data_IF_807174674084
#
_entry.id   IF_807174674084
#
_cell.length_a   1.000
_cell.length_b   1.000
_cell.length_c   1.000
_cell.angle_alpha   90.00
_cell.angle_beta   90.00
_cell.angle_gamma   90.00
#
_symmetry.space_group_name_H-M   'P 1'
#
loop_
_entity.id
_entity.type
_entity.pdbx_description
1 polymer ?
#
# COMPACT_ATOMS: atom_id res chain seq x y z
N UNK A 1 13.66 -9.22 2.32
CA UNK A 1 12.15 -10.84 2.82
C UNK A 1 13.15 -11.87 4.15
N UNK A 2 11.93 -11.84 5.23
CA UNK A 2 12.40 -12.64 6.34
C UNK A 2 12.13 -14.36 5.04
N UNK A 3 11.57 -14.94 4.39
CA UNK A 3 11.38 -16.22 3.89
C UNK A 3 10.78 -16.07 2.69
N UNK A 4 11.27 -16.71 1.31
CA UNK A 4 10.67 -16.97 0.29
C UNK A 4 9.66 -18.18 0.16
N UNK A 5 8.81 -18.47 -0.15
CA UNK A 5 7.96 -19.32 -0.37
C UNK A 5 7.66 -19.70 -1.80
N UNK A 6 8.55 -20.92 -2.94
CA UNK A 6 8.28 -21.25 -3.77
C UNK A 6 7.37 -22.07 -3.89
N UNK A 7 6.60 -22.00 -5.33
CA UNK A 7 5.38 -22.82 -5.63
C UNK A 7 5.79 -24.05 -6.36
N UNK A 8 6.58 -24.26 -6.47
CA UNK A 8 7.48 -25.73 -7.01
C UNK A 8 7.57 -26.48 -5.42
N UNK A 9 7.45 -25.89 -3.96
CA UNK A 9 7.40 -26.56 -3.16
C UNK A 9 6.18 -26.73 -2.41
N UNK A 10 5.42 -25.49 -2.53
CA UNK A 10 4.08 -25.19 -1.67
C UNK A 10 3.42 -26.05 -2.10
N UNK A 11 2.78 -26.26 -2.99
CA UNK A 11 1.93 -26.91 -4.04
C UNK A 11 1.90 -28.25 -3.51
N UNK A 12 2.32 -29.30 -2.79
CA UNK A 12 2.51 -30.63 -2.26
C UNK A 12 1.31 -29.96 -1.12
N UNK A 13 2.26 -29.26 -0.16
CA UNK A 13 1.33 -29.22 0.65
C UNK A 13 -0.31 -28.51 0.38
N UNK A 14 -0.63 -27.91 -0.66
CA UNK A 14 -1.79 -27.62 -0.84
C UNK A 14 -2.86 -28.37 -1.36
N UNK A 15 -2.07 -29.60 -2.46
CA UNK A 15 -2.75 -30.98 -2.53
C UNK A 15 -2.71 -31.84 -1.20
N UNK A 16 -2.15 -31.95 -0.36
CA UNK A 16 -2.31 -32.63 0.65
C UNK A 16 -4.00 -31.83 1.78
N UNK A 17 -3.92 -30.77 1.60
CA UNK A 17 -4.81 -30.11 1.92
C UNK A 17 -6.05 -30.32 1.07
N UNK A 18 -6.34 -30.20 -0.06
CA UNK A 18 -7.22 -30.55 -0.64
C UNK A 18 -7.59 -32.52 -0.59
N UNK A 19 -6.74 -32.52 -0.42
CA UNK A 19 -7.39 -34.56 -0.56
C UNK A 19 -7.85 -35.08 0.94
N UNK A 20 -7.48 -34.04 1.86
CA UNK A 20 -7.80 -34.19 3.51
C UNK A 20 -8.92 -33.48 3.07
N UNK A 21 -9.46 -32.53 2.77
CA UNK A 21 -10.63 -31.73 2.07
C UNK A 21 -11.67 -33.01 1.64
N UNK A 22 -11.54 -33.49 0.58
CA UNK A 22 -12.05 -34.71 -0.20
C UNK A 22 -12.62 -35.62 0.86
N UNK A 23 -11.57 -36.09 1.64
CA UNK A 23 -12.08 -37.29 2.17
C UNK A 23 -12.84 -37.12 3.99
N UNK A 24 -12.93 -35.84 4.03
CA UNK A 24 -14.27 -35.23 5.09
C UNK A 24 -15.18 -34.96 4.29
N UNK A 25 -15.47 -34.66 2.79
CA UNK A 25 -16.49 -34.31 2.29
C UNK A 25 -16.97 -33.12 1.72
N UNK A 26 -15.49 -32.15 2.39
CA UNK A 26 -15.81 -30.76 1.79
C UNK A 26 -15.36 -30.62 0.48
N UNK A 27 -15.16 -31.19 -0.15
CA UNK A 27 -14.95 -31.33 -1.69
C UNK A 27 -15.58 -32.17 -2.08
N UNK A 28 -15.65 -32.24 -3.97
CA UNK A 28 -16.23 -33.97 -4.33
C UNK A 28 -15.31 -33.49 -5.62
N UNK A 29 -15.30 -34.89 -6.35
CA UNK A 29 -14.95 -35.91 -7.41
C UNK A 29 -15.52 -35.57 -8.35
N UNK A 30 -15.18 -35.44 -9.67
CA UNK A 30 -15.33 -35.08 -10.96
C UNK A 30 -15.19 -37.13 -11.56
N UNK A 31 -16.00 -37.29 -12.69
CA UNK A 31 -16.09 -38.53 -13.36
C UNK A 31 -14.23 -38.50 -13.94
N UNK A 32 -13.90 -37.13 -14.80
CA UNK A 32 -12.62 -37.01 -14.87
C UNK A 32 -11.74 -37.10 -14.30
N UNK A 33 -11.95 -36.96 -12.71
CA UNK A 33 -10.78 -37.02 -11.68
C UNK A 33 -10.85 -36.00 -11.03
N UNK A 34 -10.82 -34.47 -11.28
CA UNK A 34 -10.48 -33.69 -11.02
C UNK A 34 -11.58 -33.52 -9.73
N UNK A 35 -10.68 -32.49 -8.64
CA UNK A 35 -11.47 -31.96 -7.48
C UNK A 35 -11.78 -30.80 -7.44
N UNK A 36 -13.05 -30.74 -7.17
CA UNK A 36 -13.86 -29.38 -7.00
C UNK A 36 -14.57 -28.74 -5.33
N UNK A 37 -14.46 -27.89 -5.40
CA UNK A 37 -14.99 -27.21 -3.94
C UNK A 37 -16.28 -26.81 -4.76
N UNK A 38 -17.77 -27.21 -3.88
CA UNK A 38 -19.10 -26.04 -4.26
C UNK A 38 -18.99 -25.25 -3.24
N UNK A 39 -19.08 -23.83 -4.09
CA UNK A 39 -19.32 -22.90 -3.21
C UNK A 39 -20.86 -21.86 -3.38
N UNK A 40 -21.64 -22.79 -4.25
CA UNK A 40 -22.68 -22.02 -3.90
C UNK A 40 -23.19 -21.69 -3.17
N UNK A 41 -23.61 -21.92 -2.22
CA UNK A 41 -23.98 -21.68 -0.87
C UNK A 41 -23.29 -20.51 -0.65
N UNK A 42 -21.91 -19.78 -0.51
CA UNK A 42 -21.41 -18.64 -0.60
C UNK A 42 -21.51 -18.09 -1.68
N UNK A 43 -22.54 -18.03 -2.73
CA UNK A 43 -23.50 -17.36 -3.49
C UNK A 43 -22.01 -16.87 -4.83
N UNK A 44 -21.17 -18.50 -4.77
CA UNK A 44 -19.83 -18.17 -5.80
C UNK A 44 -20.17 -19.54 -6.51
N UNK A 45 -19.16 -19.91 -7.89
CA UNK A 45 -19.43 -20.52 -8.70
C UNK A 45 -18.46 -22.30 -7.92
N UNK A 46 -19.09 -23.34 -8.30
CA UNK A 46 -17.92 -24.59 -7.88
C UNK A 46 -16.30 -24.12 -9.00
N UNK A 47 -15.41 -24.36 -8.07
CA UNK A 47 -13.71 -24.04 -7.98
C UNK A 47 -13.09 -25.37 -8.01
N UNK A 48 -12.28 -25.43 -9.23
CA UNK A 48 -11.20 -26.21 -9.94
C UNK A 48 -10.13 -26.04 -8.32
N UNK A 49 -10.24 -27.66 -7.85
CA UNK A 49 -8.79 -27.58 -6.60
C UNK A 49 -7.79 -28.28 -8.01
N UNK A 50 -7.66 -29.71 -8.54
CA UNK A 50 -6.80 -30.68 -8.74
C UNK A 50 -7.17 -30.88 -10.07
N UNK A 51 -6.60 -30.75 -11.27
CA UNK A 51 -7.09 -30.99 -12.51
C UNK A 51 -7.38 -33.01 -12.54
N UNK A 52 -7.56 -33.47 -13.51
CA UNK A 52 -8.02 -34.98 -13.51
C UNK A 52 -6.70 -35.79 -13.46
N UNK A 53 -5.54 -35.00 -13.52
CA UNK A 53 -4.39 -35.69 -13.58
C UNK A 53 -3.79 -35.84 -12.54
N UNK A 54 -4.56 -34.57 -11.52
CA UNK A 54 -4.32 -34.72 -10.39
C UNK A 54 -3.39 -33.79 -9.83
N UNK A 55 -2.96 -33.22 -11.14
CA UNK A 55 -1.84 -31.61 -11.25
C UNK A 55 -2.56 -30.32 -10.30
N UNK A 56 -1.98 -29.49 -9.79
CA UNK A 56 -2.17 -28.50 -9.15
C UNK A 56 -2.78 -27.30 -9.62
N UNK A 57 -3.53 -26.30 -8.93
CA UNK A 57 -4.11 -25.36 -9.90
C UNK A 57 -3.49 -24.02 -9.13
N UNK A 58 -3.62 -22.74 -8.95
CA UNK A 58 -2.97 -21.51 -8.58
C UNK A 58 -3.57 -21.74 -6.90
N UNK A 59 -5.19 -21.94 -7.04
CA UNK A 59 -5.74 -22.03 -5.46
C UNK A 59 -4.78 -22.87 -4.88
N UNK A 60 -4.85 -23.84 -5.23
CA UNK A 60 -4.29 -25.35 -4.49
C UNK A 60 -2.56 -24.83 -3.83
N UNK A 61 -1.99 -24.33 -4.76
CA UNK A 61 -0.25 -23.62 -4.20
C UNK A 61 -0.91 -22.83 -2.95
N UNK A 62 -1.80 -21.30 -3.09
CA UNK A 62 -2.23 -20.86 -1.87
C UNK A 62 -2.64 -21.25 -0.91
N UNK A 63 -3.20 -22.45 -1.13
CA UNK A 63 -3.96 -22.79 0.15
C UNK A 63 -2.27 -23.28 1.16
N UNK A 64 -1.45 -24.15 0.44
CA UNK A 64 -0.37 -24.78 0.91
C UNK A 64 0.49 -23.30 0.88
N UNK A 65 0.36 -22.65 0.52
CA UNK A 65 1.34 -21.40 1.18
C UNK A 65 1.03 -20.76 2.18
N UNK A 66 -0.27 -20.65 2.43
CA UNK A 66 -0.82 -19.82 3.76
C UNK A 66 -0.69 -20.88 4.75
N UNK A 67 -0.65 -22.47 4.66
CA UNK A 67 -0.79 -22.91 5.91
C UNK A 67 1.17 -23.11 6.34
N UNK A 68 1.59 -23.15 4.95
CA UNK A 68 3.25 -23.03 5.72
C UNK A 68 3.70 -22.06 6.78
N UNK A 69 3.00 -20.43 5.89
CA UNK A 69 3.54 -19.22 6.70
C UNK A 69 2.90 -19.16 8.37
N UNK A 70 1.60 -19.85 8.46
CA UNK A 70 0.97 -19.52 9.97
C UNK A 70 1.86 -20.82 10.40
N UNK A 71 2.65 -21.75 10.19
CA UNK A 71 3.06 -22.88 10.65
C UNK A 71 4.56 -22.07 10.97
N UNK A 72 5.28 -21.61 10.03
CA UNK A 72 6.74 -20.74 9.81
C UNK A 72 7.20 -19.53 11.09
N UNK A 73 5.70 -18.74 11.46
CA UNK A 73 5.52 -17.57 11.51
C UNK A 73 4.32 -17.67 13.10
N UNK A 74 4.83 -17.04 14.09
CA UNK A 74 2.93 -17.13 14.92
C UNK A 74 2.63 -15.78 14.53
N UNK A 75 1.53 -15.51 13.65
CA UNK A 75 1.71 -14.71 13.00
C UNK A 75 -0.19 -14.75 13.58
N UNK A 76 -0.79 -13.42 13.64
CA UNK A 76 -2.01 -13.40 13.89
C UNK A 76 -3.06 -13.33 13.08
N UNK A 77 -2.59 -12.59 11.91
CA UNK A 77 -3.06 -12.21 10.48
C UNK A 77 -2.30 -12.24 9.53
N UNK A 78 -3.02 -12.83 8.31
CA UNK A 78 -1.86 -12.67 7.16
C UNK A 78 -2.52 -11.41 5.95
N UNK A 79 -2.08 -10.69 5.14
CA UNK A 79 -2.44 -9.59 4.63
C UNK A 79 -1.98 -10.15 3.02
N UNK A 80 -2.43 -10.15 2.17
CA UNK A 80 -1.94 -10.54 0.86
C UNK A 80 -2.25 -8.87 -0.21
N UNK A 81 -1.26 -8.22 -0.39
CA UNK A 81 -0.88 -7.31 -1.29
C UNK A 81 -0.58 -7.13 -2.58
N UNK A 82 -2.06 -7.27 -3.33
CA UNK A 82 -2.57 -7.95 -4.48
C UNK A 82 -3.21 -6.85 -5.22
N UNK A 83 -2.97 -6.89 -6.98
CA UNK A 83 -3.96 -5.90 -7.61
C UNK A 83 -5.13 -6.78 -7.37
N UNK A 84 -6.12 -5.52 -7.78
CA UNK A 84 -7.89 -6.18 -7.48
C UNK A 84 -8.63 -6.88 -8.33
N UNK A 85 -7.64 -7.06 -9.48
CA UNK A 85 -8.18 -8.33 -10.49
C UNK A 85 -7.72 -9.12 -9.90
N UNK A 86 -7.24 -9.64 -8.61
CA UNK A 86 -7.29 -10.84 -7.65
C UNK A 86 -8.26 -10.73 -6.78
N UNK A 87 -9.47 -9.91 -6.80
CA UNK A 87 -10.17 -10.15 -5.63
C UNK A 87 -11.03 -10.94 -5.62
N UNK A 88 -11.81 -11.89 -6.44
CA UNK A 88 -12.74 -13.20 -6.72
C UNK A 88 -12.00 -14.21 -6.25
N UNK A 89 -10.50 -14.50 -6.45
CA UNK A 89 -9.40 -15.38 -5.85
C UNK A 89 -8.94 -15.49 -4.49
N UNK A 90 -8.60 -14.08 -4.04
CA UNK A 90 -8.28 -13.87 -2.51
C UNK A 90 -10.19 -14.23 -1.53
N UNK A 91 -11.00 -13.81 -2.39
CA UNK A 91 -12.51 -13.76 -1.65
C UNK A 91 -12.19 -15.63 -1.32
N UNK A 92 -11.78 -16.51 -2.50
CA UNK A 92 -12.45 -18.10 -2.30
C UNK A 92 -11.46 -18.82 -1.75
N UNK A 93 -9.86 -18.06 -1.61
CA UNK A 93 -9.24 -18.41 -0.70
C UNK A 93 -9.64 -18.57 0.66
N UNK A 94 -9.86 -17.31 1.13
CA UNK A 94 -10.52 -17.41 2.66
C UNK A 94 -11.84 -17.98 2.90
N UNK A 95 -12.46 -18.85 2.11
CA UNK A 95 -13.56 -19.39 2.07
C UNK A 95 -13.43 -20.80 2.24
N UNK A 96 -11.92 -21.43 1.18
CA UNK A 96 -11.54 -22.86 1.32
C UNK A 96 -10.97 -22.87 2.59
N UNK A 97 -9.92 -21.42 3.18
CA UNK A 97 -9.11 -22.15 4.55
C UNK A 97 -10.16 -22.47 5.71
N UNK A 98 -11.23 -21.24 5.50
CA UNK A 98 -12.24 -22.08 6.43
C UNK A 98 -12.51 -23.29 6.67
N UNK A 99 -13.38 -23.51 5.36
CA UNK A 99 -13.97 -24.82 4.98
C UNK A 99 -12.76 -25.89 5.40
N UNK A 100 -11.50 -26.10 5.16
CA UNK A 100 -10.48 -26.88 5.61
C UNK A 100 -10.04 -26.78 7.08
N UNK A 101 -10.96 -26.26 8.10
CA UNK A 101 -10.91 -26.08 9.90
C UNK A 101 -9.34 -25.12 9.89
N UNK A 102 -9.05 -24.29 8.88
CA UNK A 102 -8.04 -22.84 9.64
C UNK A 102 -8.37 -21.58 10.31
N UNK A 103 -8.63 -21.55 11.60
CA UNK A 103 -9.10 -20.73 11.89
C UNK A 103 -9.08 -19.24 12.00
N UNK A 104 -7.82 -18.89 11.08
CA UNK A 104 -7.34 -17.94 10.62
C UNK A 104 -7.65 -17.50 9.66
N UNK A 105 -8.23 -18.24 8.83
CA UNK A 105 -8.83 -18.77 7.50
C UNK A 105 -9.56 -17.16 7.19
N UNK A 106 -10.61 -17.07 7.92
CA UNK A 106 -11.81 -15.68 7.64
C UNK A 106 -10.93 -14.21 8.05
N UNK A 107 -9.28 -14.49 9.20
CA UNK A 107 -8.78 -13.28 8.65
C UNK A 107 -7.93 -12.60 7.43
N UNK A 108 -8.32 -13.54 6.83
CA UNK A 108 -7.00 -13.02 5.80
C UNK A 108 -7.32 -11.89 5.15
N UNK A 109 -6.60 -11.00 4.96
CA UNK A 109 -6.99 -9.70 4.02
C UNK A 109 -6.14 -9.93 2.93
N UNK A 110 -7.01 -9.29 2.12
CA UNK A 110 -6.37 -8.78 0.82
C UNK A 110 -6.59 -7.22 0.68
N UNK A 111 -5.16 -6.82 0.79
CA UNK A 111 -4.74 -5.57 0.45
C UNK A 111 -4.61 -5.03 -1.11
N UNK A 112 -6.37 -5.34 -1.64
CA UNK A 112 -6.31 -5.00 -3.15
C UNK A 112 -6.43 -3.64 -3.27
N UNK A 113 -4.67 -3.81 -4.63
CA UNK A 113 -4.63 -1.89 -4.96
C UNK A 113 -5.25 -1.95 -6.14
N UNK A 114 -5.76 -1.31 -6.42
CA UNK A 114 -5.56 0.02 -8.34
C UNK A 114 -4.93 -0.05 -9.04
N UNK A 115 -5.05 -0.21 -10.18
CA UNK A 115 -4.04 0.09 -11.19
C UNK A 115 -3.68 1.54 -10.94
N UNK A 116 -2.16 1.75 -11.14
CA UNK A 116 -2.00 3.09 -11.55
C UNK A 116 -1.06 2.94 -12.91
N UNK A 117 -1.80 4.06 -13.64
CA UNK A 117 -1.50 3.86 -15.12
C UNK A 117 -1.01 5.28 -15.45
N UNK A 118 -0.31 5.54 -16.94
CA UNK A 118 0.40 6.43 -17.18
C UNK A 118 -0.72 7.41 -17.94
N UNK A 119 -0.33 9.16 -18.04
CA UNK A 119 -1.54 9.98 -19.10
C UNK A 119 -1.55 9.33 -20.61
N UNK A 120 -0.39 8.75 -20.97
CA UNK A 120 -0.49 7.57 -22.29
C UNK A 120 -1.37 6.55 -22.37
N UNK A 121 -1.91 6.01 -21.16
CA UNK A 121 -2.66 4.64 -20.86
C UNK A 121 -1.77 3.55 -20.26
N UNK A 122 -2.67 2.76 -20.27
CA UNK A 122 -2.43 1.32 -19.58
C UNK A 122 -0.60 0.60 -19.79
N UNK A 123 -0.11 0.48 -18.46
CA UNK A 123 0.91 -0.37 -18.79
C UNK A 123 0.97 -1.75 -18.53
N UNK A 124 1.59 -2.09 -20.24
CA UNK A 124 0.93 -3.75 -20.49
C UNK A 124 2.55 -4.55 -20.99
N UNK A 125 2.70 -5.61 -20.10
CA UNK A 125 4.14 -5.70 -20.09
C UNK A 125 4.10 -6.74 -21.13
N UNK A 126 3.53 -7.16 -21.84
CA UNK A 126 2.96 -7.93 -23.21
C UNK A 126 3.26 -7.11 -24.51
N UNK A 127 2.98 -6.03 -24.50
CA UNK A 127 3.19 -4.83 -25.53
C UNK A 127 4.17 -3.65 -25.78
N UNK A 128 5.48 -3.94 -24.35
CA UNK A 128 6.79 -3.49 -24.07
C UNK A 128 5.83 -1.89 -23.26
N UNK A 129 5.00 -1.73 -23.30
CA UNK A 129 4.67 -0.15 -22.47
C UNK A 129 4.66 -0.16 -20.95
N UNK A 130 5.87 -1.42 -20.08
CA UNK A 130 5.56 -1.31 -18.85
C UNK A 130 6.90 0.21 -18.54
N UNK A 131 6.61 0.73 -17.75
CA UNK A 131 7.76 1.76 -16.90
C UNK A 131 8.12 1.09 -15.96
N UNK A 132 9.20 0.50 -15.66
CA UNK A 132 10.26 0.35 -14.40
C UNK A 132 9.84 1.16 -13.43
N UNK A 133 9.83 0.78 -12.23
CA UNK A 133 9.94 1.52 -10.82
C UNK A 133 11.24 2.18 -10.67
N UNK A 134 12.32 1.92 -11.17
CA UNK A 134 13.39 2.55 -10.75
C UNK A 134 13.48 3.48 -11.78
N UNK A 135 13.12 3.40 -13.36
CA UNK A 135 13.36 4.85 -14.34
C UNK A 135 12.27 5.39 -13.95
N UNK A 136 11.09 5.56 -13.43
CA UNK A 136 10.08 6.38 -12.82
C UNK A 136 10.89 6.89 -11.76
N UNK A 137 11.73 6.46 -10.86
CA UNK A 137 12.31 7.16 -9.40
C UNK A 137 12.90 8.06 -10.40
N UNK A 138 14.33 7.20 -11.10
CA UNK A 138 14.84 8.56 -11.38
C UNK A 138 14.57 9.98 -12.29
N UNK A 139 13.70 9.46 -13.16
CA UNK A 139 12.71 10.28 -13.65
C UNK A 139 12.21 11.75 -12.56
N UNK A 140 11.52 11.33 -11.61
CA UNK A 140 11.08 12.04 -10.83
C UNK A 140 12.17 12.80 -9.98
N UNK A 141 13.11 12.37 -9.87
CA UNK A 141 14.61 12.19 -8.96
C UNK A 141 14.98 13.87 -10.16
N UNK A 142 15.86 13.97 -11.74
CA UNK A 142 15.78 14.22 -12.30
C UNK A 142 14.84 15.67 -12.49
N UNK A 143 13.30 15.76 -12.33
CA UNK A 143 12.37 16.77 -12.78
C UNK A 143 12.36 17.37 -11.74
N UNK A 144 12.38 16.86 -10.01
CA UNK A 144 12.82 17.73 -8.84
C UNK A 144 13.31 18.19 -9.26
N UNK A 145 14.85 18.02 -9.48
CA UNK A 145 16.11 18.85 -9.55
C UNK A 145 16.14 20.09 -10.55
N UNK A 146 15.80 19.76 -11.38
CA UNK A 146 15.55 20.65 -12.63
C UNK A 146 14.52 21.60 -12.27
N UNK A 147 13.12 21.67 -11.52
CA UNK A 147 12.73 22.42 -11.57
C UNK A 147 12.50 23.00 -10.15
N UNK A 148 13.71 22.38 -8.94
CA UNK A 148 14.25 23.17 -7.92
C UNK A 148 15.37 24.53 -8.02
N UNK A 149 15.96 24.06 -9.97
CA UNK A 149 17.04 24.82 -10.00
C UNK A 149 16.26 25.71 -10.55
N UNK A 150 15.41 25.65 -11.30
CA UNK A 150 14.67 26.52 -12.02
C UNK A 150 13.84 28.00 -10.85
N UNK A 151 13.56 26.96 -9.82
CA UNK A 151 12.72 28.02 -9.16
C UNK A 151 14.01 28.70 -7.66
N UNK A 152 15.11 28.36 -8.35
CA UNK A 152 16.78 28.81 -7.60
C UNK A 152 16.48 28.63 -5.85
N UNK A 153 15.87 27.08 -5.71
CA UNK A 153 15.98 26.54 -4.44
C UNK A 153 17.09 25.71 -4.06
N UNK A 154 18.28 25.86 -5.13
CA UNK A 154 19.45 24.87 -5.27
C UNK A 154 20.39 26.20 -4.81
N UNK A 155 20.48 27.46 -4.68
CA UNK A 155 21.05 28.32 -4.98
C UNK A 155 22.19 28.21 -4.14
N UNK A 156 23.50 27.91 -3.80
CA UNK A 156 24.75 28.04 -2.77
C UNK A 156 24.74 27.00 -2.15
N UNK A 157 24.19 26.05 -2.29
CA UNK A 157 24.17 24.25 -2.05
C UNK A 157 25.43 23.86 -2.75
N UNK A 158 25.98 22.98 -2.41
CA UNK A 158 27.11 21.70 -2.75
C UNK A 158 26.23 20.89 -3.53
N UNK A 159 27.15 20.45 -4.67
CA UNK A 159 26.67 19.34 -5.97
C UNK A 159 25.83 17.88 -5.35
N UNK A 160 26.42 17.49 -4.10
CA UNK A 160 25.99 16.50 -3.04
C UNK A 160 24.49 17.04 -2.23
N UNK A 161 24.53 18.20 -1.63
CA UNK A 161 23.45 18.77 -1.18
C UNK A 161 22.21 18.93 -2.60
N UNK A 162 22.15 19.39 -3.48
CA UNK A 162 21.14 19.63 -4.24
C UNK A 162 20.69 17.96 -4.38
N UNK A 163 21.67 17.49 -5.23
CA UNK A 163 21.33 15.80 -5.51
C UNK A 163 20.77 14.83 -4.37
N UNK A 164 21.01 15.59 -3.01
CA UNK A 164 20.21 14.45 -2.34
C UNK A 164 19.02 15.23 -1.76
N UNK A 165 18.68 16.87 -1.92
CA UNK A 165 17.10 17.62 -2.32
C UNK A 165 16.51 17.39 -3.16
N UNK A 166 16.85 16.59 -4.68
CA UNK A 166 16.03 16.36 -5.79
C UNK A 166 15.96 15.35 -5.38
N UNK A 167 16.78 13.85 -4.39
CA UNK A 167 16.34 13.14 -4.33
C UNK A 167 14.67 12.79 -3.13
N UNK A 168 15.27 13.73 -2.42
CA UNK A 168 14.02 13.49 -1.22
C UNK A 168 12.60 14.16 -2.00
N UNK A 169 12.96 15.46 -2.89
CA UNK A 169 11.43 15.93 -3.40
C UNK A 169 11.21 15.23 -4.02
N UNK A 170 11.82 14.57 -5.41
CA UNK A 170 11.38 13.57 -6.18
C UNK A 170 10.68 12.44 -5.66
N UNK A 171 11.31 11.62 -4.91
CA UNK A 171 10.39 10.54 -4.26
C UNK A 171 9.66 10.79 -3.48
N UNK A 172 9.81 11.62 -2.43
CA UNK A 172 8.48 12.30 -1.53
C UNK A 172 7.33 12.65 -2.59
N UNK A 173 7.40 13.45 -3.60
CA UNK A 173 6.11 13.70 -4.70
C UNK A 173 5.80 12.55 -5.19
N UNK A 174 6.68 11.38 -5.78
CA UNK A 174 6.24 10.42 -6.13
C UNK A 174 5.31 9.25 -5.41
N UNK A 175 5.65 9.29 -3.93
CA UNK A 175 5.43 8.53 -3.09
C UNK A 175 3.70 9.15 -2.19
N UNK A 176 3.63 10.88 -2.46
CA UNK A 176 2.66 11.14 -1.60
C UNK A 176 1.77 11.12 -2.97
N UNK A 177 1.66 11.68 -3.81
CA UNK A 177 1.03 11.27 -5.42
C UNK A 177 0.00 9.96 -5.14
N UNK A 178 1.06 9.40 -5.16
CA UNK A 178 0.28 7.82 -4.93
C UNK A 178 0.00 7.27 -4.03
N UNK A 179 0.21 7.98 -2.66
CA UNK A 179 -0.13 7.21 -1.66
C UNK A 179 -1.59 8.27 -1.14
N UNK A 180 -1.89 9.19 -1.61
CA UNK A 180 -2.99 10.41 -1.15
C UNK A 180 -4.35 9.66 -1.63
N UNK A 181 -4.53 9.31 -3.14
CA UNK A 181 -5.48 8.48 -3.42
C UNK A 181 -5.79 6.80 -2.68
N UNK A 182 -6.82 6.50 -2.60
CA UNK A 182 -7.55 5.28 -2.15
C UNK A 182 -6.78 4.31 -2.40
N UNK A 183 -5.79 2.96 -2.36
CA UNK A 183 -5.18 2.08 -2.75
C UNK A 183 -6.25 1.25 -3.76
N UNK A 184 -7.36 1.21 -3.02
CA UNK A 184 -8.13 0.21 -4.29
C UNK A 184 -8.78 1.06 -5.01
N UNK A 185 -8.38 2.43 -5.74
CA UNK A 185 -9.11 2.73 -6.84
C UNK A 185 -7.73 2.76 -7.73
N UNK A 186 -7.79 3.00 -9.06
CA UNK A 186 -7.31 2.94 -10.08
C UNK A 186 -6.84 4.34 -10.26
N UNK A 187 -6.32 5.14 -10.67
CA UNK A 187 -5.56 6.55 -11.04
C UNK A 187 -4.50 6.32 -12.11
N UNK A 188 -4.25 7.84 -12.63
CA UNK A 188 -3.51 8.23 -13.45
C UNK A 188 -2.28 8.85 -12.78
N UNK A 189 -1.32 8.70 -12.90
CA UNK A 189 0.10 9.28 -12.37
C UNK A 189 0.79 10.02 -13.50
N UNK A 190 0.86 11.36 -12.98
CA UNK A 190 1.29 12.74 -13.49
C UNK A 190 2.92 13.17 -13.04
N UNK A 191 3.75 12.84 -13.63
CA UNK A 191 4.67 13.05 -12.60
C UNK A 191 5.08 14.63 -12.73
N UNK A 192 4.53 16.00 -13.48
CA UNK A 192 4.71 16.98 -13.59
C UNK A 192 4.03 17.74 -12.41
N UNK A 193 2.43 16.74 -12.87
CA UNK A 193 1.65 17.70 -11.22
C UNK A 193 2.00 16.79 -10.16
N UNK A 194 2.82 16.19 -10.11
CA UNK A 194 2.96 15.51 -8.88
C UNK A 194 4.57 16.84 -7.79
N UNK A 195 5.18 17.31 -8.65
CA UNK A 195 6.08 17.98 -8.36
C UNK A 195 5.83 19.30 -8.07
N UNK A 196 4.39 19.72 -8.05
CA UNK A 196 4.25 21.19 -7.93
C UNK A 196 4.46 21.59 -6.81
N UNK A 197 4.92 22.60 -6.28
CA UNK A 197 4.79 23.09 -5.00
C UNK A 197 3.81 24.10 -4.93
N UNK A 198 2.51 24.28 -5.32
CA UNK A 198 1.59 25.26 -4.87
C UNK A 198 0.77 24.07 -4.71
N UNK A 199 0.09 22.89 -5.20
CA UNK A 199 -0.46 22.18 -5.47
C UNK A 199 -0.78 21.26 -3.65
N UNK A 200 -1.80 20.21 -4.11
CA UNK A 200 -1.54 19.39 -2.96
C UNK A 200 -0.76 18.15 -3.84
N UNK A 201 0.72 17.97 -2.97
CA UNK A 201 1.85 17.63 -2.96
C UNK A 201 2.38 17.60 -2.48
N UNK A 202 3.08 16.51 -2.41
CA UNK A 202 4.57 15.73 -1.18
C UNK A 202 5.90 17.00 -1.40
N UNK A 203 5.55 17.94 -2.25
CA UNK A 203 6.48 18.97 -1.84
C UNK A 203 6.29 20.28 -1.26
N UNK A 204 5.04 20.60 -1.58
CA UNK A 204 4.26 21.51 -0.85
C UNK A 204 3.70 21.11 0.31
N UNK A 205 4.02 19.90 0.82
CA UNK A 205 4.08 19.38 2.59
C UNK A 205 5.78 20.00 2.96
N UNK A 206 6.44 19.39 2.31
CA UNK A 206 7.94 18.96 2.40
C UNK A 206 8.29 21.32 2.26
N UNK A 207 7.81 21.74 1.90
CA UNK A 207 7.66 23.06 1.63
C UNK A 207 7.55 23.60 2.96
N UNK A 208 6.03 23.62 3.11
CA UNK A 208 5.58 24.04 4.22
C UNK A 208 6.39 23.60 6.00
N UNK A 209 6.54 22.51 5.99
CA UNK A 209 7.98 22.07 7.13
C UNK A 209 9.07 22.98 7.00
N UNK A 210 9.47 23.12 6.13
CA UNK A 210 11.01 23.64 5.69
C UNK A 210 10.38 25.59 6.30
N UNK A 211 9.46 25.72 6.13
CA UNK A 211 9.08 27.12 6.54
C UNK A 211 8.49 27.03 7.95
N UNK A 212 8.13 26.11 8.37
CA UNK A 212 8.03 26.04 9.93
C UNK A 212 9.12 25.99 10.51
N UNK A 213 10.23 24.96 10.19
CA UNK A 213 11.66 25.46 10.71
C UNK A 213 12.29 26.53 10.54
N UNK A 214 12.14 27.22 9.62
CA UNK A 214 12.50 28.72 9.49
C UNK A 214 12.23 29.67 9.98
N UNK A 215 11.08 29.42 10.31
CA UNK A 215 10.39 30.33 11.50
C UNK A 215 10.67 30.41 12.90
N UNK A 216 10.98 28.98 13.09
CA UNK A 216 11.20 28.54 15.22
C UNK A 216 12.49 28.78 14.54
N UNK A 217 13.54 28.58 14.19
CA UNK A 217 15.23 29.27 14.04
C UNK A 217 15.18 30.43 14.38
N UNK A 218 14.57 31.42 13.66
CA UNK A 218 14.29 32.48 14.01
C UNK A 218 14.03 33.53 15.14
N UNK A 219 13.09 32.53 15.20
CA UNK A 219 12.05 33.07 16.66
C UNK A 219 13.74 32.67 18.01
N UNK A 220 14.29 31.52 17.70
CA UNK A 220 15.25 31.34 18.41
C UNK A 220 16.16 32.68 18.43
N UNK A 221 17.00 32.42 17.11
CA UNK A 221 17.85 33.28 16.84
C UNK A 221 17.66 34.57 17.37
N UNK A 222 16.02 35.20 17.42
CA UNK A 222 15.52 36.61 18.20
C UNK A 222 15.76 36.30 19.80
N UNK A 223 16.14 35.13 20.53
CA UNK A 223 15.72 34.87 21.74
C UNK A 223 14.68 34.57 22.72
N UNK A 224 13.60 34.55 21.38
CA UNK A 224 12.49 34.17 21.79
C UNK A 224 12.60 32.47 22.52
N UNK A 225 12.19 32.55 23.38
CA UNK A 225 12.03 30.89 24.33
C UNK A 225 10.13 30.75 24.28
N UNK A 226 10.14 29.60 23.43
CA UNK A 226 8.46 28.80 22.95
C UNK A 226 8.31 28.31 24.41
N UNK A 227 7.04 28.80 25.29
CA UNK A 227 6.91 28.20 26.27
C UNK A 227 6.59 27.27 26.52
N UNK A 228 6.54 26.23 27.36
CA UNK A 228 6.23 24.84 27.28
C UNK A 228 4.80 24.62 27.45
N UNK A 229 4.21 25.51 28.34
CA UNK A 229 2.09 26.09 28.19
C UNK A 229 1.93 26.73 27.51
N UNK A 230 0.71 26.77 27.11
CA UNK A 230 -0.07 27.87 26.47
C UNK A 230 -0.41 29.35 28.10
N UNK A 231 0.31 30.67 27.73
CA UNK A 231 -0.02 30.99 28.86
C UNK A 231 -1.45 31.52 29.12
N UNK A 232 -1.83 31.60 30.49
CA UNK A 232 -3.39 32.18 30.27
C UNK A 232 -3.57 33.81 30.54
N UNK A 233 -5.02 33.37 29.37
CA UNK A 233 -5.68 34.92 28.68
C UNK A 233 -5.07 34.94 27.49
N UNK A 234 -4.50 34.01 26.81
CA UNK A 234 -4.77 34.29 25.26
C UNK A 234 -5.48 33.63 24.60
N UNK A 235 -6.21 34.34 23.63
CA UNK A 235 -7.65 34.32 23.15
C UNK A 235 -6.55 34.02 21.87
N UNK A 236 -7.40 32.37 21.33
CA UNK A 236 -6.98 31.84 20.28
C UNK A 236 -7.88 32.31 19.30
N UNK A 237 -7.52 32.36 17.84
CA UNK A 237 -8.48 32.69 16.80
C UNK A 237 -9.08 31.11 16.39
N UNK A 238 -9.86 30.95 15.73
CA UNK A 238 -10.43 30.03 15.22
C UNK A 238 -9.75 29.10 14.58
N UNK A 239 -8.92 29.78 13.40
CA UNK A 239 -7.75 29.11 12.96
C UNK A 239 -6.67 28.64 13.56
N UNK A 240 -5.97 29.06 14.78
CA UNK A 240 -5.25 28.43 15.64
C UNK A 240 -6.21 27.20 16.33
N UNK A 241 -7.14 27.39 16.63
CA UNK A 241 -8.19 26.48 18.02
C UNK A 241 -8.55 25.07 17.06
N UNK A 242 -8.71 25.52 15.88
CA UNK A 242 -8.87 23.90 15.21
C UNK A 242 -7.76 23.91 14.57
N UNK A 243 -6.03 24.13 14.30
CA UNK A 243 -5.32 23.79 14.40
C UNK A 243 -4.83 22.43 15.22
N UNK A 244 -4.81 23.12 16.55
CA UNK A 244 -4.46 22.40 17.86
C UNK A 244 -5.83 21.36 17.59
N UNK A 245 -6.62 21.26 17.86
CA UNK A 245 -7.52 20.27 17.42
C UNK A 245 -7.15 18.94 16.22
N UNK A 246 -6.98 19.41 15.07
CA UNK A 246 -6.71 18.64 14.58
C UNK A 246 -5.19 17.99 14.90
N UNK A 247 -4.16 18.77 15.55
CA UNK A 247 -2.89 17.80 16.41
C UNK A 247 -3.22 16.89 17.21
N UNK A 248 -4.25 17.41 17.92
CA UNK A 248 -5.00 16.54 19.05
C UNK A 248 -5.57 15.13 18.98
N UNK A 249 -5.98 14.79 17.26
CA UNK A 249 -7.09 14.15 16.76
C UNK A 249 -5.96 12.40 15.72
N UNK A 250 -4.77 13.43 15.85
CA UNK A 250 -3.48 12.90 14.52
C UNK A 250 -3.64 11.42 15.39
N UNK A 251 -3.64 11.10 16.92
CA UNK A 251 -3.57 9.21 17.07
C UNK A 251 -4.76 8.43 16.56
N UNK A 252 -5.70 9.46 16.66
CA UNK A 252 -7.46 8.71 16.29
C UNK A 252 -7.02 8.19 14.70
N UNK A 253 -6.67 9.93 13.79
CA UNK A 253 -6.47 9.41 11.98
C UNK A 253 -5.36 8.11 12.20
N UNK A 254 -4.35 7.82 12.98
CA UNK A 254 -3.30 6.79 12.72
C UNK A 254 -3.75 5.60 12.64
N UNK A 255 -4.97 5.37 14.20
CA UNK A 255 -5.36 4.33 14.39
C UNK A 255 -6.72 3.88 13.19
N UNK A 256 -7.34 5.06 13.15
CA UNK A 256 -8.52 4.84 11.60
C UNK A 256 -7.72 4.58 10.04
N UNK A 257 -6.64 4.41 10.06
CA UNK A 257 -5.30 5.00 8.47
C UNK A 257 -5.19 2.88 8.90
N UNK A 258 -4.85 2.76 10.11
CA UNK A 258 -4.03 0.90 10.51
C UNK A 258 -5.46 0.68 10.61
N UNK A 259 -6.44 0.23 10.68
CA UNK A 259 -7.66 -0.26 10.63
C UNK A 259 -8.25 -0.35 9.31
N UNK A 260 -8.43 0.63 8.45
CA UNK A 260 -9.10 0.81 7.05
C UNK A 260 -7.92 -0.14 5.89
N UNK A 261 -6.56 0.02 6.71
CA UNK A 261 -5.46 -0.28 6.01
C UNK A 261 -5.00 0.65 4.54
N UNK A 262 -5.92 2.03 5.12
CA UNK A 262 -5.72 3.05 3.95
C UNK A 262 -4.44 4.42 4.65
N UNK A 263 -3.41 4.56 3.96
CA UNK A 263 -2.09 5.49 3.88
C UNK A 263 -3.17 6.63 3.19
N UNK A 264 -3.91 7.00 2.28
CA UNK A 264 -4.31 8.23 2.12
C UNK A 264 -5.10 8.94 3.39
N UNK A 265 -5.67 7.93 4.00
CA UNK A 265 -6.17 9.27 4.73
C UNK A 265 -5.30 9.47 6.08
N UNK A 266 -3.75 9.43 6.29
CA UNK A 266 -2.72 10.42 7.05
C UNK A 266 -2.62 10.88 5.76
N UNK A 267 -2.10 10.73 4.33
CA UNK A 267 -1.48 11.49 3.94
C UNK A 267 -2.65 12.69 3.24
N UNK A 268 -4.06 13.03 3.26
CA UNK A 268 -4.78 13.75 3.21
C UNK A 268 -4.60 14.88 4.54
N UNK A 269 -4.80 13.98 5.84
CA UNK A 269 -5.10 14.48 7.06
C UNK A 269 -3.32 15.55 7.22
N UNK A 270 -2.65 14.95 6.27
CA UNK A 270 -1.16 15.87 6.89
C UNK A 270 -0.96 17.05 5.70
N UNK A 271 -1.87 17.04 4.30
CA UNK A 271 -2.10 17.93 3.38
C UNK A 271 -3.06 19.11 4.58
N UNK A 272 -4.61 18.73 4.78
CA UNK A 272 -5.42 19.60 5.88
C UNK A 272 -4.96 20.14 7.15
#
# INVERSE_FOLDING_TARGET
FDKIYYESNTYLEGKEKVMEGLEKGFFFKKEDGSVWADLTAEGLDHKLLLRGDGTSVYMTQDIGTAKLRFADYPIDKMIYVVGNEQNYHFQVLSILLDKLGFEWGKGLVHFSYGMVELPEGKMKSREGTVVDADDLMEEMVSTAKETSQELGKLDGLTQEEADDIARIVGLGALKYFILKVDARKNMTFNPKESIDFNGNTGPFIQYTYARIQSVLRKAAESGIVIPEQIPAGIELSEKEEGLIQMVADFAAVVKQAGEDYSPSIIANYTYD
#
